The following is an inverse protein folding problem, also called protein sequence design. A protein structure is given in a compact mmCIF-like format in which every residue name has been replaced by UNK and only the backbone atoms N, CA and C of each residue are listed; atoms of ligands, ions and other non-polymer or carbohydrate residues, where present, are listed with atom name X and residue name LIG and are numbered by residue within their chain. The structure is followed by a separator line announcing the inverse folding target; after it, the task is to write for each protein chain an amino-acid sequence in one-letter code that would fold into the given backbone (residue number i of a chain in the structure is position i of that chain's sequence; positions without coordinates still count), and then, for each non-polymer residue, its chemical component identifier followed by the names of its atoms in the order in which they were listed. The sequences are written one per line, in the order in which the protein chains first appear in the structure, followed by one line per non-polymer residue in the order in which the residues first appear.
data_IF_021622734771
#
_entry.id   IF_021622734771
#
_cell.length_a   1.000
_cell.length_b   1.000
_cell.length_c   1.000
_cell.angle_alpha   90.00
_cell.angle_beta   90.00
_cell.angle_gamma   90.00
#
_symmetry.space_group_name_H-M   'P 1'
#
loop_
_entity.id
_entity.type
_entity.pdbx_description
1 polymer ?
#
# COMPACT_ATOMS: atom_id res chain seq x y z
N UNK A 1 5.61 -17.12 26.65
CA UNK A 1 4.59 -17.94 26.92
C UNK A 1 2.91 -17.63 27.10
N UNK A 2 3.13 -16.14 26.96
CA UNK A 2 1.55 -15.66 27.16
C UNK A 2 0.68 -16.01 25.54
N UNK A 3 1.33 -16.16 24.47
CA UNK A 3 0.80 -15.99 23.13
C UNK A 3 0.66 -17.82 23.38
N UNK A 4 1.46 -18.59 23.56
CA UNK A 4 1.03 -20.07 24.22
C UNK A 4 0.14 -20.28 25.16
N UNK A 5 -0.47 -19.89 26.36
CA UNK A 5 -1.67 -19.83 26.96
C UNK A 5 -2.73 -19.34 26.06
N UNK A 6 -2.72 -18.16 25.58
CA UNK A 6 -3.81 -17.63 24.82
C UNK A 6 -4.15 -18.66 23.46
N UNK A 7 -3.33 -19.73 23.12
CA UNK A 7 -3.58 -20.46 21.95
C UNK A 7 -4.34 -21.90 22.39
N UNK A 8 -4.36 -22.05 23.73
CA UNK A 8 -5.16 -22.73 24.71
C UNK A 8 -6.25 -22.21 25.27
N UNK A 9 -6.42 -21.11 26.00
CA UNK A 9 -7.22 -20.29 26.25
C UNK A 9 -8.22 -19.98 25.39
N UNK A 10 -8.18 -19.61 24.87
CA UNK A 10 -8.77 -18.43 23.31
C UNK A 10 -9.02 -17.10 23.97
N UNK A 11 -7.80 -16.71 25.10
CA UNK A 11 -7.59 -14.98 25.15
C UNK A 11 -6.99 -15.17 24.78
N UNK A 12 -6.47 -13.98 23.60
CA UNK A 12 -5.28 -13.24 22.92
C UNK A 12 -4.99 -12.10 23.70
N UNK A 13 -5.76 -11.32 23.84
CA UNK A 13 -5.75 -10.06 24.18
C UNK A 13 -4.74 -9.49 24.76
N UNK A 14 -4.46 -10.28 25.98
CA UNK A 14 -3.15 -10.13 26.85
C UNK A 14 -1.83 -10.03 26.38
N UNK A 15 -1.92 -11.07 25.65
CA UNK A 15 -0.85 -11.98 24.72
C UNK A 15 -0.56 -10.48 23.08
N UNK A 16 -1.56 -10.10 22.92
CA UNK A 16 -1.65 -9.11 21.66
C UNK A 16 -1.13 -7.79 22.59
N UNK A 17 -0.98 -7.59 23.43
CA UNK A 17 -0.53 -6.30 24.03
C UNK A 17 0.69 -6.32 24.71
N UNK A 18 1.32 -7.55 25.26
CA UNK A 18 2.34 -8.10 25.16
C UNK A 18 3.15 -8.16 24.00
N UNK A 19 2.56 -8.92 23.04
CA UNK A 19 3.46 -8.47 21.50
C UNK A 19 3.32 -6.71 20.51
N UNK A 20 2.32 -5.74 21.23
CA UNK A 20 2.61 -4.28 20.97
C UNK A 20 3.83 -4.27 21.36
N UNK A 21 4.12 -4.50 22.67
CA UNK A 21 5.60 -3.87 23.18
C UNK A 21 7.00 -4.85 22.87
N UNK A 22 6.84 -5.71 22.22
CA UNK A 22 7.89 -5.86 21.76
C UNK A 22 8.69 -5.16 20.32
N UNK A 23 9.63 -4.39 21.17
CA UNK A 23 10.07 -3.41 19.92
C UNK A 23 11.37 -3.87 19.19
N UNK A 24 12.21 -4.28 20.28
CA UNK A 24 14.33 -4.65 20.30
C UNK A 24 14.18 -6.45 19.76
N UNK A 25 12.84 -6.89 19.79
CA UNK A 25 13.07 -8.25 19.12
C UNK A 25 13.80 -8.49 17.78
N UNK A 26 14.87 -8.98 17.55
CA UNK A 26 15.43 -9.69 15.88
C UNK A 26 14.54 -10.41 15.31
N UNK A 27 13.62 -11.39 16.36
CA UNK A 27 12.87 -12.53 15.57
C UNK A 27 11.39 -11.51 16.27
N UNK A 28 10.82 -11.48 14.98
CA UNK A 28 9.66 -11.95 15.06
C UNK A 28 8.36 -12.76 14.75
N UNK A 29 7.45 -13.00 15.43
CA UNK A 29 6.63 -14.44 15.75
C UNK A 29 5.08 -13.30 15.27
N UNK A 30 4.90 -13.76 14.38
CA UNK A 30 2.89 -13.36 14.37
C UNK A 30 2.72 -14.85 13.92
N UNK A 31 1.55 -15.17 15.41
CA UNK A 31 0.69 -16.42 15.60
C UNK A 31 -0.51 -16.23 16.20
N UNK A 32 -1.83 -16.97 15.63
CA UNK A 32 -2.83 -17.12 15.75
C UNK A 32 -4.35 -16.76 15.31
N UNK A 33 -5.38 -16.83 15.48
CA UNK A 33 -6.71 -16.30 15.03
C UNK A 33 -6.81 -14.95 14.27
N UNK A 34 -6.22 -14.17 13.39
CA UNK A 34 -6.06 -13.00 13.37
C UNK A 34 -7.03 -12.51 12.09
N UNK A 35 -7.21 -12.80 10.53
CA UNK A 35 -7.93 -12.31 10.20
C UNK A 35 -9.66 -12.90 9.75
N UNK A 36 -10.42 -11.70 9.33
CA UNK A 36 -11.82 -12.65 9.34
C UNK A 36 -12.66 -13.13 7.97
N UNK A 37 -11.41 -12.78 6.95
CA UNK A 37 -11.62 -12.68 5.42
C UNK A 37 -12.21 -14.10 4.91
N UNK A 38 -11.94 -14.74 5.58
CA UNK A 38 -12.41 -16.26 5.46
C UNK A 38 -14.10 -16.75 5.78
N UNK A 39 -14.36 -15.86 6.87
CA UNK A 39 -16.15 -15.59 7.05
C UNK A 39 -16.28 -14.69 5.93
N UNK A 40 -16.89 -15.64 4.76
CA UNK A 40 -17.66 -14.71 4.07
C UNK A 40 -19.16 -14.51 3.94
N UNK A 41 -19.98 -15.07 5.15
CA UNK A 41 -21.12 -14.62 5.43
C UNK A 41 -21.39 -13.62 6.53
N UNK A 42 -20.42 -13.10 7.30
CA UNK A 42 -20.69 -12.20 8.53
C UNK A 42 -19.23 -11.92 8.87
N UNK A 43 -17.69 -11.88 8.51
CA UNK A 43 -16.69 -11.30 8.64
C UNK A 43 -16.20 -11.64 10.34
N UNK A 44 -17.05 -12.74 11.05
CA UNK A 44 -16.66 -12.42 12.10
C UNK A 44 -15.32 -13.27 12.60
N UNK A 45 -15.37 -14.89 12.22
CA UNK A 45 -14.55 -15.56 12.85
C UNK A 45 -13.32 -15.26 12.18
N UNK A 46 -12.17 -15.50 13.14
CA UNK A 46 -10.60 -15.42 12.87
C UNK A 46 -10.14 -16.74 12.15
N UNK A 47 -9.74 -16.38 11.11
CA UNK A 47 -8.55 -17.71 10.46
C UNK A 47 -7.44 -17.84 11.22
N UNK A 48 -6.62 -18.87 11.60
CA UNK A 48 -5.59 -19.22 12.29
C UNK A 48 -4.51 -18.72 10.54
N UNK A 49 -3.14 -17.96 11.54
CA UNK A 49 -2.60 -17.78 10.72
C UNK A 49 -0.78 -17.81 11.37
N UNK A 50 0.13 -17.82 10.65
CA UNK A 50 1.28 -17.69 11.13
C UNK A 50 2.69 -17.12 10.01
N UNK A 51 3.31 -16.45 10.58
CA UNK A 51 4.60 -15.70 10.03
C UNK A 51 5.62 -15.90 10.99
N UNK A 52 6.76 -15.94 10.73
CA UNK A 52 8.36 -16.02 11.22
C UNK A 52 9.21 -15.15 10.42
N UNK A 53 9.15 -13.91 10.92
CA UNK A 53 10.13 -12.51 10.42
C UNK A 53 11.33 -12.52 11.15
N UNK A 54 12.06 -11.83 10.27
CA UNK A 54 13.42 -11.35 10.46
C UNK A 54 13.39 -10.10 10.35
N UNK A 55 13.45 -9.10 11.47
CA UNK A 55 13.71 -7.63 11.37
C UNK A 55 15.03 -6.81 10.66
N UNK A 56 14.66 -5.96 10.15
CA UNK A 56 16.16 -5.44 9.09
C UNK A 56 15.81 -4.09 9.62
N UNK A 57 17.04 -4.30 10.57
CA UNK A 57 17.47 -2.99 11.44
C UNK A 57 18.01 -1.93 10.84
N UNK A 58 18.28 -2.12 9.14
CA UNK A 58 19.26 -0.76 8.94
C UNK A 58 18.21 0.03 8.20
N UNK A 59 16.71 -0.88 7.93
CA UNK A 59 15.61 -0.06 6.65
C UNK A 59 14.53 0.28 8.07
N UNK A 60 14.65 -0.34 9.40
CA UNK A 60 13.89 0.50 10.67
C UNK A 60 14.23 1.51 10.81
N UNK A 61 15.73 1.83 10.91
CA UNK A 61 16.35 3.03 11.05
C UNK A 61 16.19 4.10 10.39
N UNK A 62 15.95 4.05 8.15
CA UNK A 62 15.87 4.92 7.62
C UNK A 62 13.75 5.24 7.80
N UNK A 63 13.12 4.13 8.40
CA UNK A 63 11.75 4.69 8.33
C UNK A 63 11.42 5.19 9.78
N UNK A 64 11.72 4.83 10.81
CA UNK A 64 12.27 6.41 11.99
C UNK A 64 12.62 7.86 11.58
N UNK A 65 13.65 7.74 10.52
CA UNK A 65 13.97 8.85 9.97
C UNK A 65 13.02 9.19 9.21
N UNK A 66 12.54 9.06 8.92
CA UNK A 66 11.12 9.46 7.78
C UNK A 66 9.79 10.04 8.63
N UNK A 67 9.70 8.57 9.28
CA UNK A 67 8.40 9.74 10.75
C UNK A 67 8.86 10.77 10.80
N UNK A 68 9.74 11.38 11.08
CA UNK A 68 9.95 11.96 11.95
C UNK A 68 9.61 13.85 10.48
N UNK A 69 10.02 13.04 9.41
CA UNK A 69 8.81 14.04 8.36
C UNK A 69 7.70 14.53 7.94
N UNK A 70 6.91 13.76 8.54
CA UNK A 70 5.51 13.86 9.14
C UNK A 70 4.87 14.89 9.05
N UNK A 71 4.42 15.29 10.45
CA UNK A 71 4.65 16.94 10.91
C UNK A 71 4.72 17.81 9.78
N UNK A 72 5.61 17.70 8.91
CA UNK A 72 6.50 18.73 7.66
C UNK A 72 5.82 18.45 6.47
N UNK A 73 5.35 17.33 6.26
CA UNK A 73 5.11 16.58 4.78
C UNK A 73 3.42 17.09 5.15
N UNK A 74 2.51 16.83 6.11
CA UNK A 74 1.50 16.99 6.76
C UNK A 74 1.14 18.58 6.00
N UNK A 75 2.16 19.52 6.65
CA UNK A 75 2.18 20.81 6.19
C UNK A 75 2.39 21.47 5.32
N UNK A 76 2.67 20.27 4.49
CA UNK A 76 3.22 20.86 2.91
C UNK A 76 2.38 19.96 1.78
N UNK A 77 1.55 19.55 2.56
CA UNK A 77 0.14 18.90 1.36
C UNK A 77 -0.43 20.17 0.98
N UNK A 78 -0.67 19.29 -0.83
CA UNK A 78 -0.56 20.31 -1.96
C UNK A 78 -2.23 20.78 -2.09
N UNK A 79 -2.64 21.07 -0.71
CA UNK A 79 -4.33 21.63 -0.28
C UNK A 79 -4.25 22.77 0.40
N UNK A 80 -5.12 23.64 0.41
CA UNK A 80 -5.30 24.92 1.19
C UNK A 80 -5.06 24.58 2.85
N UNK A 81 -4.67 25.44 3.12
CA UNK A 81 -4.70 25.30 4.93
C UNK A 81 -5.65 24.75 5.89
N UNK A 82 -6.68 25.01 5.45
CA UNK A 82 -7.56 24.65 6.09
C UNK A 82 -8.13 23.10 6.14
N UNK A 83 -7.65 22.64 5.47
CA UNK A 83 -7.37 20.72 4.95
C UNK A 83 -6.27 20.26 5.51
N UNK A 84 -5.39 21.25 6.10
CA UNK A 84 -3.71 20.57 6.71
C UNK A 84 -3.91 20.25 8.45
N UNK A 85 -5.16 20.57 9.07
CA UNK A 85 -5.32 20.65 10.43
C UNK A 85 -4.97 19.24 11.13
N UNK A 86 -4.89 17.85 10.67
CA UNK A 86 -4.68 17.17 11.12
C UNK A 86 -3.39 17.13 11.52
N UNK A 87 -2.55 16.60 12.95
CA UNK A 87 -1.43 15.81 13.37
C UNK A 87 -1.13 14.96 13.13
N UNK A 88 -0.15 13.96 12.41
CA UNK A 88 0.28 12.86 12.19
C UNK A 88 0.71 12.36 13.80
N UNK A 89 0.35 11.66 13.61
CA UNK A 89 0.64 10.18 14.74
C UNK A 89 1.86 9.96 14.43
N UNK A 90 2.89 9.56 15.57
CA UNK A 90 4.53 9.54 15.15
C UNK A 90 4.51 8.56 15.65
N UNK A 91 4.03 7.55 16.54
CA UNK A 91 3.47 5.98 17.26
C UNK A 91 3.50 4.78 16.16
N UNK A 92 3.71 5.08 14.72
CA UNK A 92 3.82 4.41 13.62
C UNK A 92 4.92 3.14 13.81
N UNK A 93 4.47 2.18 14.56
CA UNK A 93 5.65 1.00 14.76
C UNK A 93 5.84 0.44 13.79
N UNK A 94 6.60 1.18 12.16
CA UNK A 94 6.45 0.76 11.13
C UNK A 94 8.04 -0.05 11.18
N UNK A 95 7.63 -0.84 10.57
CA UNK A 95 9.44 -1.46 10.12
C UNK A 95 9.24 -3.17 9.14
N UNK A 96 10.76 -2.88 8.64
CA UNK A 96 10.64 -3.64 7.36
C UNK A 96 11.08 -4.96 7.95
N UNK A 97 10.89 -6.15 7.54
CA UNK A 97 11.01 -7.37 7.93
C UNK A 97 11.73 -8.19 6.59
N UNK A 98 12.02 -9.67 6.80
CA UNK A 98 12.55 -10.66 6.07
C UNK A 98 11.52 -11.48 6.44
N UNK A 99 10.76 -12.05 5.26
CA UNK A 99 9.70 -13.20 6.03
C UNK A 99 10.52 -14.71 5.54
N UNK A 100 10.72 -15.88 6.97
CA UNK A 100 11.28 -17.09 6.43
C UNK A 100 9.46 -18.11 6.30
N UNK A 101 9.06 -17.71 6.82
CA UNK A 101 8.27 -18.54 6.99
C UNK A 101 6.15 -18.22 6.74
N UNK A 102 5.39 -18.68 6.02
CA UNK A 102 4.12 -18.27 6.05
C UNK A 102 3.10 -19.83 7.07
N UNK A 103 1.86 -19.69 7.26
CA UNK A 103 1.46 -20.68 7.46
C UNK A 103 -0.11 -20.69 7.63
N UNK A 104 -1.16 -21.27 7.60
CA UNK A 104 -2.34 -21.26 7.74
C UNK A 104 -3.16 -20.21 6.54
N UNK A 105 -3.97 -19.21 6.88
CA UNK A 105 -4.58 -18.50 5.83
C UNK A 105 -3.36 -17.34 5.28
N UNK A 106 -2.33 -16.96 5.93
CA UNK A 106 -1.64 -16.09 5.20
C UNK A 106 -0.80 -16.73 4.12
N UNK A 107 -0.81 -18.27 3.93
CA UNK A 107 -0.15 -18.74 3.10
C UNK A 107 -1.25 -19.67 1.86
N UNK A 108 -2.67 -19.48 2.51
CA UNK A 108 -3.39 -19.88 1.12
C UNK A 108 -3.79 -18.36 0.00
N UNK A 109 -4.10 -18.73 -0.45
CA UNK A 109 -3.58 -18.03 -2.13
C UNK A 109 -2.51 -16.38 -2.16
N UNK A 110 -3.23 -15.80 -2.20
CA UNK A 110 -2.09 -14.17 -2.46
C UNK A 110 -1.16 -14.22 -1.33
N UNK A 111 -0.13 -14.03 -1.76
CA UNK A 111 1.23 -13.96 -0.73
C UNK A 111 1.11 -12.16 0.43
N UNK A 112 0.66 -12.13 1.45
CA UNK A 112 0.68 -10.89 2.02
C UNK A 112 2.15 -10.63 1.77
N UNK A 113 2.33 -8.91 1.43
CA UNK A 113 3.23 -8.47 1.33
C UNK A 113 3.51 -7.33 2.95
N UNK A 114 2.38 -6.87 3.54
CA UNK A 114 2.31 -5.97 4.68
C UNK A 114 1.50 -6.39 5.68
N UNK A 115 1.67 -6.47 6.82
CA UNK A 115 0.87 -6.68 7.82
C UNK A 115 0.82 -5.83 8.34
N UNK A 116 -0.99 -5.38 9.25
CA UNK A 116 -1.08 -4.07 9.86
C UNK A 116 -1.90 -4.78 10.97
N UNK A 117 -1.53 -4.81 12.61
CA UNK A 117 -1.94 -5.38 13.38
C UNK A 117 -1.63 -4.82 14.79
N UNK A 118 -2.49 -5.38 16.14
CA UNK A 118 -3.54 -6.31 16.09
C UNK A 118 -4.42 -5.60 14.98
N UNK A 119 -5.99 -6.54 15.11
CA UNK A 119 -7.39 -6.19 14.71
C UNK A 119 -8.67 -5.86 15.96
N UNK A 120 -7.73 -6.07 17.17
CA UNK A 120 -8.66 -6.27 18.19
C UNK A 120 -8.80 -4.42 18.50
N UNK A 121 -9.69 -3.40 18.48
CA UNK A 121 -9.84 -2.11 18.63
C UNK A 121 -9.35 -1.60 20.19
N UNK A 122 -9.42 -2.44 21.42
CA UNK A 122 -9.40 -2.01 22.32
C UNK A 122 -8.23 -1.89 22.53
N UNK A 123 -6.78 -2.78 21.80
CA UNK A 123 -5.77 -2.80 22.02
C UNK A 123 -5.02 -1.99 20.79
N UNK A 124 -5.21 -1.84 19.94
CA UNK A 124 -5.34 -0.78 18.92
C UNK A 124 -5.53 0.92 19.80
N UNK A 125 -6.86 1.11 20.83
CA UNK A 125 -6.89 2.32 20.70
C UNK A 125 -6.11 2.51 22.02
N UNK A 126 -5.58 1.36 22.75
CA UNK A 126 -4.38 1.45 23.99
C UNK A 126 -3.00 1.55 23.69
N UNK A 127 -2.47 0.94 22.57
CA UNK A 127 -1.04 0.67 22.33
C UNK A 127 -1.08 1.44 20.77
N UNK A 128 -1.62 1.39 19.70
CA UNK A 128 -2.00 1.66 18.55
C UNK A 128 -1.73 0.06 17.50
N UNK A 129 -1.37 0.03 16.54
CA UNK A 129 -0.90 -0.91 15.84
C UNK A 129 0.52 -0.72 15.21
N UNK A 130 1.17 -2.28 14.72
CA UNK A 130 2.41 -2.10 14.17
C UNK A 130 2.71 -2.59 12.89
N UNK A 131 3.23 -2.43 11.81
CA UNK A 131 2.66 -2.36 10.57
C UNK A 131 4.45 -3.10 10.05
N UNK A 132 3.90 -3.92 9.13
CA UNK A 132 5.22 -5.04 8.90
C UNK A 132 5.58 -5.57 7.30
N UNK A 133 6.29 -5.18 6.90
CA UNK A 133 6.61 -4.48 5.55
C UNK A 133 7.94 -5.79 4.96
N UNK A 134 6.97 -6.70 4.09
CA UNK A 134 7.82 -7.89 3.80
C UNK A 134 8.81 -8.19 2.83
N UNK A 135 9.99 -7.31 3.09
CA UNK A 135 10.80 -7.13 1.75
C UNK A 135 11.31 -8.20 0.68
N UNK A 136 11.50 -9.52 1.14
CA UNK A 136 11.45 -10.48 0.51
C UNK A 136 10.30 -10.92 -0.34
N UNK A 137 9.67 -10.73 0.31
CA UNK A 137 7.93 -11.39 -0.38
C UNK A 137 7.77 -10.00 -1.21
N UNK A 138 7.91 -9.13 -0.86
CA UNK A 138 8.06 -8.13 -2.09
C UNK A 138 9.06 -8.20 -3.21
N UNK A 139 10.04 -9.06 -3.22
CA UNK A 139 10.88 -8.83 -3.63
C UNK A 139 10.64 -10.15 -4.64
N UNK A 140 10.13 -11.36 -4.46
CA UNK A 140 10.07 -12.07 -5.01
C UNK A 140 8.65 -11.65 -5.99
N UNK A 141 7.40 -10.91 -5.51
CA UNK A 141 6.62 -10.41 -6.47
C UNK A 141 7.05 -9.46 -7.67
N UNK A 142 7.98 -8.45 -7.31
CA UNK A 142 8.63 -7.72 -8.34
C UNK A 142 8.87 -8.04 -9.36
N UNK A 143 10.31 -9.44 -8.90
CA UNK A 143 10.73 -9.92 -10.07
C UNK A 143 10.01 -11.00 -10.78
N UNK A 144 8.91 -11.77 -10.43
CA UNK A 144 8.16 -12.39 -10.53
C UNK A 144 6.87 -12.00 -11.63
N UNK A 145 6.52 -10.95 -11.19
CA UNK A 145 5.36 -10.23 -11.58
C UNK A 145 5.61 -9.08 -12.27
N UNK A 146 6.10 -8.27 -11.26
CA UNK A 146 6.03 -6.34 -12.24
C UNK A 146 7.08 -6.36 -13.37
N UNK A 147 8.27 -6.85 -13.09
CA UNK A 147 9.26 -6.50 -13.73
C UNK A 147 9.10 -7.18 -15.44
N UNK A 148 8.04 -8.60 -15.09
CA UNK A 148 7.28 -9.03 -16.50
C UNK A 148 6.05 -8.41 -17.31
N UNK A 149 5.75 -7.78 -16.32
CA UNK A 149 5.00 -6.76 -16.74
C UNK A 149 5.28 -5.59 -17.58
N UNK A 150 6.23 -5.10 -16.47
CA UNK A 150 7.23 -3.81 -17.59
C UNK A 150 7.87 -4.24 -18.72
N UNK A 151 7.93 -5.65 -18.86
CA UNK A 151 8.87 -5.91 -20.22
C UNK A 151 7.32 -5.99 -21.45
N UNK A 152 6.67 -6.05 -20.63
CA UNK A 152 5.25 -6.24 -21.56
C UNK A 152 4.62 -4.97 -21.89
N UNK A 153 4.75 -4.05 -20.90
CA UNK A 153 3.40 -2.74 -20.76
C UNK A 153 4.15 -1.84 -20.96
N UNK A 154 5.78 -1.52 -20.44
CA UNK A 154 6.35 -0.19 -20.37
C UNK A 154 7.25 0.00 -21.63
N UNK A 155 7.61 0.89 -22.03
CA UNK A 155 8.01 1.60 -22.72
C UNK A 155 9.84 0.82 -22.99
N UNK A 156 10.40 0.08 -24.08
CA UNK A 156 12.12 -0.23 -23.65
C UNK A 156 13.06 0.88 -23.20
N UNK A 157 12.84 2.25 -23.53
CA UNK A 157 13.73 3.25 -23.02
C UNK A 157 13.69 3.29 -21.65
N UNK A 158 12.64 2.94 -20.85
CA UNK A 158 11.84 3.34 -19.82
C UNK A 158 12.09 2.17 -18.90
N UNK A 159 12.39 0.64 -19.70
CA UNK A 159 12.09 -0.10 -18.09
C UNK A 159 13.26 -0.10 -17.52
N UNK A 160 14.95 0.79 -17.65
CA UNK A 160 15.78 0.57 -16.71
C UNK A 160 15.35 1.43 -15.60
N UNK A 161 14.25 2.11 -15.50
CA UNK A 161 14.04 2.43 -14.31
C UNK A 161 12.77 1.91 -13.45
N UNK A 162 12.43 0.56 -13.84
CA UNK A 162 12.08 -0.38 -13.18
C UNK A 162 12.85 -1.21 -11.89
N UNK A 163 12.57 -0.52 -10.42
CA UNK A 163 13.92 -0.43 -9.73
C UNK A 163 12.93 -0.86 -8.15
N UNK A 164 13.43 -2.29 -7.78
CA UNK A 164 12.80 -2.69 -6.60
C UNK A 164 13.01 -1.44 -5.35
N UNK A 165 14.20 -0.83 -4.97
CA UNK A 165 14.18 0.10 -4.32
C UNK A 165 12.48 1.22 -4.60
N UNK A 166 12.48 1.41 -5.21
CA UNK A 166 11.39 1.96 -5.79
C UNK A 166 9.95 1.41 -5.68
N UNK A 167 9.85 0.52 -5.80
CA UNK A 167 8.28 -0.61 -5.64
C UNK A 167 8.26 -0.31 -4.07
N UNK A 168 9.67 -0.89 -3.32
CA UNK A 168 9.41 -1.36 -2.09
C UNK A 168 9.43 0.14 -1.50
N UNK A 169 10.08 1.38 -1.42
CA UNK A 169 9.31 2.69 -1.07
C UNK A 169 8.22 2.96 -1.23
N UNK A 170 7.40 2.96 -2.93
CA UNK A 170 6.11 2.91 -2.65
C UNK A 170 5.30 2.45 -1.63
N UNK A 171 5.47 1.24 -1.35
CA UNK A 171 4.51 0.28 -0.84
C UNK A 171 5.28 1.03 0.57
N UNK A 172 6.01 1.12 0.90
CA UNK A 172 6.09 1.49 2.40
C UNK A 172 5.50 3.03 2.66
N UNK A 173 5.90 4.13 1.74
CA UNK A 173 5.16 5.06 1.79
C UNK A 173 3.91 5.44 1.48
N UNK A 174 3.29 4.49 0.85
CA UNK A 174 1.88 3.77 0.88
C UNK A 174 1.30 3.53 2.31
N UNK A 175 1.99 3.00 3.19
CA UNK A 175 1.51 3.16 4.26
C UNK A 175 1.44 4.12 5.52
N UNK A 176 2.73 4.61 5.32
CA UNK A 176 3.09 6.16 6.01
C UNK A 176 1.63 6.94 5.59
N UNK A 177 1.35 7.05 4.68
CA UNK A 177 0.24 8.19 4.07
C UNK A 177 -1.18 7.69 4.01
N UNK A 178 -1.39 6.50 4.92
CA UNK A 178 -2.66 6.71 5.63
C UNK A 178 -2.55 7.27 6.84
N UNK A 179 -1.35 7.60 7.40
CA UNK A 179 -1.01 8.73 8.83
C UNK A 179 -1.17 10.05 8.20
N UNK A 180 -1.25 10.35 7.10
CA UNK A 180 -1.18 11.62 6.25
C UNK A 180 -2.88 12.00 5.70
N UNK A 181 -2.92 13.51 5.89
CA UNK A 181 -4.31 13.95 5.18
C UNK A 181 -5.54 14.57 5.77
N UNK A 182 -6.41 13.93 5.89
CA UNK A 182 -7.82 14.04 6.46
C UNK A 182 -8.22 13.11 7.24
N UNK A 183 -8.54 13.13 8.23
CA UNK A 183 -9.74 11.67 9.45
C UNK A 183 -10.46 12.32 9.52
N UNK A 184 -11.26 13.26 10.06
CA UNK A 184 -12.63 14.36 10.29
C UNK A 184 -13.12 15.53 8.91
N UNK A 185 -14.03 15.39 8.58
CA UNK A 185 -14.96 16.34 7.59
C UNK A 185 -14.90 17.39 8.28
N UNK A 186 -14.30 18.67 7.62
CA UNK A 186 -14.18 20.31 8.43
C UNK A 186 -15.24 20.72 8.91
N UNK A 187 -15.59 21.28 9.80
CA UNK A 187 -16.50 21.53 10.25
C UNK A 187 -17.42 20.59 10.93
N UNK A 188 -17.42 19.35 10.81
CA UNK A 188 -18.24 18.21 11.16
C UNK A 188 -17.42 17.41 12.33
N UNK A 189 -18.24 16.58 13.23
CA UNK A 189 -18.12 15.97 14.32
C UNK A 189 -17.50 14.39 13.78
N UNK A 190 -18.16 13.99 12.05
CA UNK A 190 -17.97 13.07 11.16
C UNK A 190 -16.72 12.86 10.89
N UNK A 191 -16.08 11.43 11.19
CA UNK A 191 -15.17 10.95 9.77
C UNK A 191 -15.39 11.05 8.60
N UNK A 192 -14.24 10.78 7.83
CA UNK A 192 -14.21 10.74 6.66
C UNK A 192 -14.94 9.34 5.94
N UNK A 193 -14.31 8.67 7.22
CA UNK A 193 -15.52 6.94 6.60
C UNK A 193 -16.21 7.22 7.20
N UNK A 194 -17.17 7.71 7.75
CA UNK A 194 -18.56 7.80 8.13
C UNK A 194 -19.66 8.17 7.05
N UNK A 195 -18.66 9.62 6.46
CA UNK A 195 -19.19 10.53 5.74
C UNK A 195 -19.17 9.88 4.16
N UNK A 196 -18.23 9.05 3.57
CA UNK A 196 -17.98 8.62 2.33
C UNK A 196 -18.36 6.97 2.47
N UNK A 197 -18.99 6.57 3.52
CA UNK A 197 -20.04 4.87 3.52
C UNK A 197 -18.86 3.96 2.31
N UNK A 198 -19.65 3.46 2.31
CA UNK A 198 -19.23 2.94 0.75
C UNK A 198 -17.93 3.23 -0.27
N UNK A 199 -17.97 4.80 -0.38
CA UNK A 199 -16.94 4.89 -0.82
C UNK A 199 -15.46 5.29 -0.44
N UNK A 200 -15.75 5.11 1.19
CA UNK A 200 -14.32 5.55 1.62
C UNK A 200 -12.70 4.57 1.60
N UNK A 201 -13.30 3.60 1.71
CA UNK A 201 -12.73 2.67 2.01
C UNK A 201 -11.21 2.99 0.13
N UNK A 202 -12.15 2.66 -0.98
CA UNK A 202 -11.36 3.18 -2.37
C UNK A 202 -10.97 4.41 -2.12
N UNK A 203 -11.44 5.40 -1.58
CA UNK A 203 -10.99 7.44 -1.34
C UNK A 203 -9.70 6.99 -0.51
N UNK A 204 -9.65 6.22 0.35
CA UNK A 204 -8.28 6.40 0.92
C UNK A 204 -7.32 5.21 0.53
N UNK A 205 -7.32 3.92 0.30
CA UNK A 205 -6.67 3.55 -0.84
C UNK A 205 -5.78 5.19 -2.16
N UNK A 206 -6.63 5.23 -2.45
CA UNK A 206 -6.38 6.29 -3.49
C UNK A 206 -5.46 7.66 -3.00
N UNK A 207 -5.81 7.91 -2.32
CA UNK A 207 -4.89 9.16 -1.08
C UNK A 207 -4.12 8.55 -0.38
N UNK A 208 -3.36 7.31 -0.23
CA UNK A 208 -2.38 6.72 0.45
C UNK A 208 -1.34 6.56 -0.91
N UNK A 209 -1.87 5.98 -1.92
CA UNK A 209 -1.00 5.44 -3.17
C UNK A 209 0.07 7.38 -3.03
N UNK A 210 -1.24 8.20 -3.63
CA UNK A 210 -0.75 8.98 -4.47
C UNK A 210 0.32 10.12 -3.43
N UNK A 211 -0.29 10.11 -2.07
CA UNK A 211 0.36 10.87 -1.26
C UNK A 211 1.62 10.19 -0.49
N UNK A 212 1.79 9.15 -0.73
CA UNK A 212 2.52 7.89 -0.92
C UNK A 212 4.11 8.49 -1.27
N UNK A 213 3.43 8.89 -3.11
CA UNK A 213 4.61 9.07 -4.00
C UNK A 213 4.82 10.92 -3.44
N UNK A 214 3.99 11.45 -3.10
CA UNK A 214 4.02 12.88 -2.94
C UNK A 214 5.33 12.81 -1.80
N UNK A 215 5.23 12.13 -0.69
CA UNK A 215 6.60 11.73 0.28
C UNK A 215 7.83 11.32 -0.64
N UNK A 216 7.21 10.31 -1.13
CA UNK A 216 9.11 9.89 -1.62
C UNK A 216 9.37 11.04 -2.87
N UNK A 217 8.74 11.82 -3.42
CA UNK A 217 8.79 13.29 -4.30
C UNK A 217 9.64 14.71 -3.34
N UNK A 218 8.98 14.33 -2.05
CA UNK A 218 9.05 15.85 -1.39
C UNK A 218 10.66 15.10 -0.59
N UNK A 219 10.59 14.23 0.22
CA UNK A 219 12.00 13.84 0.35
C UNK A 219 13.04 13.40 -0.01
N UNK A 220 12.82 12.88 -1.48
CA UNK A 220 14.17 12.69 -2.34
C UNK A 220 14.49 14.71 -2.85
N UNK A 221 13.43 15.16 -2.83
CA UNK A 221 13.94 16.99 -3.38
C UNK A 221 14.66 17.40 -2.16
N UNK A 222 14.89 16.73 -0.88
CA UNK A 222 15.10 17.56 0.17
C UNK A 222 16.86 16.62 0.54
N UNK A 223 17.17 15.92 -0.31
CA UNK A 223 18.03 14.90 -0.10
C UNK A 223 18.04 13.81 1.15
N UNK A 224 16.84 13.97 1.72
CA UNK A 224 16.29 12.62 2.66
C UNK A 224 16.33 11.31 2.03
N UNK A 225 16.05 10.71 0.74
CA UNK A 225 15.74 9.95 0.60
C UNK A 225 16.75 10.25 -0.81
N UNK A 226 18.04 9.24 -0.79
CA UNK A 226 19.04 9.54 -1.97
C UNK A 226 19.12 8.26 -2.49
N UNK A 227 18.61 7.32 -2.38
CA UNK A 227 18.63 6.12 -3.04
C UNK A 227 17.62 6.36 -5.12
N UNK A 228 18.56 6.04 -6.04
CA UNK A 228 17.94 6.20 -7.04
C UNK A 228 17.87 7.72 -8.02
N UNK A 229 16.47 7.66 -8.81
CA UNK A 229 16.20 9.03 -9.31
C UNK A 229 14.77 8.96 -8.90
N UNK A 230 14.13 10.13 -9.06
CA UNK A 230 12.47 10.06 -9.64
C UNK A 230 11.98 9.70 -9.95
N UNK A 231 12.57 9.33 -11.28
CA UNK A 231 11.87 8.44 -12.26
C UNK A 231 12.30 6.95 -12.17
N UNK A 232 12.63 6.35 -11.17
CA UNK A 232 12.37 5.31 -10.75
C UNK A 232 11.05 5.06 -10.19
N UNK A 233 10.78 5.80 -9.62
CA UNK A 233 10.00 5.55 -8.31
C UNK A 233 8.54 5.78 -9.40
N UNK A 234 8.52 6.77 -10.03
CA UNK A 234 7.30 7.26 -11.03
C UNK A 234 7.39 6.13 -12.04
N UNK A 235 8.20 5.75 -12.70
CA UNK A 235 7.88 4.74 -13.93
C UNK A 235 7.83 3.33 -13.33
N UNK A 236 8.24 2.74 -11.96
CA UNK A 236 7.91 1.34 -11.28
C UNK A 236 6.53 1.62 -10.72
N UNK A 237 6.04 2.60 -10.24
CA UNK A 237 4.66 3.14 -9.71
C UNK A 237 3.80 2.88 -10.59
N UNK A 238 3.89 3.40 -12.19
CA UNK A 238 2.86 3.22 -13.47
C UNK A 238 2.97 1.57 -13.68
N UNK A 239 4.33 0.71 -13.34
CA UNK A 239 3.99 -0.56 -14.18
C UNK A 239 3.30 -1.28 -12.41
N UNK A 240 3.00 -0.59 -11.47
CA UNK A 240 2.51 -1.43 -10.59
C UNK A 240 0.81 -1.41 -10.22
N UNK A 241 0.56 0.10 -11.17
CA UNK A 241 -0.78 0.09 -11.40
C UNK A 241 -1.08 -1.13 -12.23
N UNK A 242 -0.62 -1.79 -13.07
CA UNK A 242 -1.02 -2.64 -14.17
C UNK A 242 -1.15 -4.24 -13.21
N UNK A 243 -0.08 -3.91 -12.05
CA UNK A 243 -0.34 -5.20 -11.58
C UNK A 243 -1.52 -5.60 -10.47
N UNK A 244 -1.62 -4.28 -10.11
CA UNK A 244 -2.41 -4.33 -8.82
C UNK A 244 -4.08 -4.26 -9.10
N UNK A 245 -4.70 -3.48 -10.49
CA UNK A 245 -5.77 -3.72 -11.33
C UNK A 245 -6.19 -5.20 -11.61
N UNK A 246 -4.85 -6.25 -11.97
CA UNK A 246 -5.48 -7.57 -12.03
C UNK A 246 -6.00 -8.13 -11.27
N UNK A 247 -6.01 -7.64 -10.14
CA UNK A 247 -7.09 -7.91 -8.39
C UNK A 247 -8.29 -7.87 -8.84
N UNK A 248 -8.42 -6.82 -9.83
CA UNK A 248 -9.90 -6.97 -10.47
C UNK A 248 -10.99 -5.83 -9.94
N UNK A 249 -11.76 -5.25 -10.27
CA UNK A 249 -12.86 -3.80 -10.04
C UNK A 249 -13.44 -3.83 -8.71
N UNK A 250 -14.12 -5.11 -8.75
CA UNK A 250 -14.79 -5.22 -7.01
C UNK A 250 -13.93 -4.90 -5.75
N UNK A 251 -12.44 -5.15 -5.86
CA UNK A 251 -11.88 -4.80 -4.73
C UNK A 251 -11.52 -3.14 -4.56
N UNK A 252 -11.19 -2.32 -2.93
CA UNK A 252 -11.27 -1.21 -3.20
C UNK A 252 -9.86 -0.38 -3.64
N UNK A 253 -8.73 -1.71 -3.40
CA UNK A 253 -7.56 -0.96 -4.26
C UNK A 253 -7.71 -1.13 -5.43
N UNK A 254 -8.35 -2.32 -6.02
CA UNK A 254 -8.61 -2.30 -7.76
C UNK A 254 -9.33 -0.72 -7.84
N UNK A 255 -10.61 -0.30 -7.57
CA UNK A 255 -11.23 0.88 -8.17
C UNK A 255 -10.47 1.84 -7.60
N UNK A 256 -9.74 2.10 -6.80
CA UNK A 256 -8.54 3.39 -6.38
C UNK A 256 -7.54 3.29 -7.30
N UNK A 257 -6.90 1.92 -7.79
CA UNK A 257 -5.76 2.22 -8.78
C UNK A 257 -6.87 2.72 -10.44
N UNK A 258 -7.85 2.25 -10.53
CA UNK A 258 -8.89 2.74 -11.91
C UNK A 258 -9.03 3.74 -11.76
N UNK A 259 -9.64 4.86 -10.64
CA UNK A 259 -9.35 6.09 -10.66
C UNK A 259 -8.15 6.59 -10.81
N UNK A 260 -7.13 6.43 -10.27
CA UNK A 260 -5.72 6.88 -10.47
C UNK A 260 -5.31 6.79 -12.05
N UNK A 261 -5.36 5.41 -12.47
CA UNK A 261 -4.81 5.27 -13.67
C UNK A 261 -5.58 6.08 -14.75
N UNK A 262 -6.57 6.25 -14.73
CA UNK A 262 -8.30 7.23 -16.10
C UNK A 262 -7.72 9.22 -15.18
N UNK A 263 -7.17 8.66 -14.22
CA UNK A 263 -7.20 10.42 -13.88
C UNK A 263 -5.65 10.80 -14.63
N UNK A 264 -4.33 9.90 -14.36
CA UNK A 264 -3.33 10.27 -14.85
C UNK A 264 -3.29 10.11 -16.82
N UNK A 265 -4.32 8.96 -17.07
CA UNK A 265 -4.70 9.08 -18.58
C UNK A 265 -5.02 10.69 -19.03
N UNK A 266 -6.06 11.04 -18.33
CA UNK A 266 -6.25 12.58 -18.27
C UNK A 266 -5.70 13.42 -18.28
N UNK A 267 -4.89 13.67 -17.81
CA UNK A 267 -4.09 14.38 -17.40
C UNK A 267 -2.93 14.43 -18.03
N UNK A 268 -2.59 13.19 -19.13
CA UNK A 268 -1.13 12.91 -19.76
C UNK A 268 0.22 12.80 -18.90
N UNK A 269 -0.28 12.03 -17.95
CA UNK A 269 0.81 11.43 -16.83
C UNK A 269 1.87 10.50 -17.36
N UNK A 270 1.33 9.69 -18.51
CA UNK A 270 1.63 9.29 -19.57
C UNK A 270 1.03 9.17 -20.83
N UNK A 271 1.92 8.35 -21.90
CA UNK A 271 1.39 8.23 -23.55
C UNK A 271 1.56 6.88 -23.45
N UNK A 272 0.67 6.44 -24.23
CA UNK A 272 0.07 4.91 -24.95
C UNK A 272 0.37 5.42 -26.22
N UNK A 273 1.70 3.87 -26.78
CA UNK A 273 1.71 4.15 -28.00
C UNK A 273 0.92 3.00 -28.69
N UNK A 274 0.10 3.30 -29.96
CA UNK A 274 -0.59 2.06 -30.58
C UNK A 274 -0.48 0.88 -30.97
N UNK A 275 1.08 1.38 -31.66
CA UNK A 275 1.59 0.25 -32.90
C UNK A 275 2.26 -0.14 -32.13
N UNK A 276 3.41 -0.34 -31.28
CA UNK A 276 3.80 -1.03 -30.01
C UNK A 276 3.28 -2.22 -28.99
N UNK A 277 1.97 -0.41 -28.43
CA UNK A 277 1.11 -1.13 -27.44
C UNK A 277 1.84 -1.18 -25.86
N UNK A 278 2.71 -0.22 -25.81
CA UNK A 278 3.14 -0.02 -24.57
C UNK A 278 2.98 1.43 -24.15
N UNK A 279 3.30 1.71 -22.64
CA UNK A 279 2.92 3.01 -21.82
C UNK A 279 4.57 3.71 -22.14
N UNK A 280 4.56 5.19 -22.04
CA UNK A 280 5.68 5.54 -21.68
C UNK A 280 5.07 6.94 -20.35
N UNK A 281 6.34 6.71 -19.42
CA UNK A 281 5.86 7.75 -18.74
C UNK A 281 6.21 9.68 -18.72
N UNK A 282 5.32 10.30 -19.20
CA UNK A 282 5.55 11.77 -19.06
C UNK A 282 6.50 12.57 -17.87
N UNK A 283 7.39 12.63 -16.95
CA UNK A 283 7.48 12.82 -15.65
C UNK A 283 7.15 14.06 -15.37
N UNK A 284 7.42 15.08 -15.80
CA UNK A 284 6.59 16.74 -15.64
C UNK A 284 4.80 16.74 -15.34
N UNK A 285 4.39 15.97 -16.25
CA UNK A 285 2.93 15.53 -15.90
C UNK A 285 2.53 14.72 -15.20
N UNK A 286 3.33 13.55 -14.65
CA UNK A 286 3.42 12.38 -13.95
C UNK A 286 3.51 13.21 -12.13
N UNK A 287 3.99 14.24 -12.16
CA UNK A 287 4.23 14.86 -11.11
C UNK A 287 3.59 15.86 -10.67
N UNK A 288 2.57 16.72 -11.87
CA UNK A 288 1.73 17.67 -11.54
C UNK A 288 0.53 16.51 -11.18
N UNK A 289 0.07 15.84 -12.28
CA UNK A 289 -0.97 14.48 -11.95
C UNK A 289 -1.23 14.23 -10.90
N UNK A 290 0.05 13.41 -9.77
CA UNK A 290 -0.16 13.20 -8.52
C UNK A 290 -0.11 14.03 -7.60
N UNK A 291 0.27 15.59 -7.83
CA UNK A 291 -0.20 16.65 -7.17
C UNK A 291 -1.25 17.01 -6.99
N UNK A 292 -2.14 17.37 -8.36
CA UNK A 292 -3.24 17.87 -8.59
C UNK A 292 -4.44 16.43 -8.03
N UNK A 293 -3.97 14.94 -8.16
CA UNK A 293 -5.07 13.94 -7.84
C UNK A 293 -5.26 14.00 -6.27
N UNK A 294 -3.54 14.33 -6.01
CA UNK A 294 -3.94 14.37 -4.19
C UNK A 294 -4.67 15.34 -3.48
N UNK A 295 -4.83 17.10 -4.40
CA UNK A 295 -5.19 17.78 -4.21
C UNK A 295 -7.03 17.57 -3.75
N UNK A 296 -7.27 16.54 -5.06
CA UNK A 296 -8.46 16.67 -5.94
C UNK A 296 -9.14 15.62 -4.17
N UNK A 297 -8.71 14.51 -4.05
CA UNK A 297 -8.78 13.73 -2.88
C UNK A 297 -8.74 13.78 -2.01
N UNK A 298 -7.93 14.93 -0.70
CA UNK A 298 -7.91 15.49 -0.10
C UNK A 298 -8.87 16.25 0.20
N UNK A 299 -9.25 17.34 -0.83
CA UNK A 299 -10.55 18.14 -0.76
C UNK A 299 -11.96 17.20 -0.62
N UNK A 300 -12.37 16.39 -1.26
CA UNK A 300 -13.37 15.24 -1.44
C UNK A 300 -13.41 14.67 0.04
N UNK A 301 -12.38 14.67 0.44
CA UNK A 301 -12.56 13.78 1.39
C UNK A 301 -12.70 14.56 2.90
N UNK A 302 -11.98 16.22 2.61
CA UNK A 302 -12.07 17.31 4.10
C UNK A 302 -13.34 17.77 3.63
N UNK A 303 -14.15 17.67 2.54
CA UNK A 303 -15.24 18.71 2.37
C UNK A 303 -16.28 17.70 2.53
N UNK A 304 -16.54 16.52 3.02
CA UNK A 304 -16.91 14.86 3.31
C UNK A 304 -18.21 14.98 1.91
N UNK A 305 -18.07 15.09 0.62
CA UNK A 305 -18.41 15.19 -0.79
C UNK A 305 -19.03 13.63 -1.30
N UNK A 306 -19.77 13.00 -0.60
CA UNK A 306 -20.13 11.73 -0.71
C UNK A 306 -20.67 11.70 -2.21
N UNK A 307 -21.21 12.31 -3.12
CA UNK A 307 -21.97 12.45 -4.28
C UNK A 307 -20.51 12.69 -5.33
N UNK A 308 -19.70 13.27 -5.11
CA UNK A 308 -18.43 13.71 -5.66
C UNK A 308 -17.80 12.16 -5.82
N UNK A 309 -17.47 11.92 -4.46
CA UNK A 309 -16.90 10.32 -4.05
C UNK A 309 -17.35 9.13 -5.53
N UNK A 310 -19.33 9.10 -4.83
CA UNK A 310 -19.90 7.91 -6.04
C UNK A 310 -19.60 8.33 -7.25
N UNK A 311 -19.86 10.02 -7.86
CA UNK A 311 -19.58 10.42 -8.97
C UNK A 311 -18.46 9.69 -9.60
N UNK A 312 -16.94 9.71 -9.08
CA UNK A 312 -15.71 9.36 -9.28
C UNK A 312 -15.36 8.08 -9.67
N UNK A 313 -15.86 7.12 -8.61
CA UNK A 313 -15.74 5.82 -8.47
C UNK A 313 -16.79 5.44 -9.86
N UNK A 314 -17.81 5.50 -10.23
CA UNK A 314 -18.27 5.27 -11.31
C UNK A 314 -18.21 5.59 -12.03
N UNK A 315 -17.42 6.79 -12.63
CA UNK A 315 -17.00 7.27 -13.78
C UNK A 315 -15.49 7.18 -14.23
N UNK A 316 -14.85 6.87 -13.06
CA UNK A 316 -13.14 7.17 -13.61
C UNK A 316 -12.88 5.57 -12.70
N UNK A 317 -13.48 5.01 -11.73
CA UNK A 317 -13.49 3.43 -11.30
C UNK A 317 -13.53 2.10 -11.79
N UNK A 318 -13.60 2.42 -13.44
CA UNK A 318 -13.70 1.59 -14.70
C UNK A 318 -12.53 1.23 -15.60
N UNK A 319 -12.38 -0.06 -16.03
CA UNK A 319 -11.27 -0.74 -16.46
C UNK A 319 -11.83 0.13 -18.80
N UNK A 320 -10.97 0.82 -18.99
CA UNK A 320 -11.09 1.22 -20.06
C UNK A 320 -10.65 0.21 -21.13
N UNK A 321 -11.36 0.04 -22.49
CA UNK A 321 -11.19 -0.57 -23.20
C UNK A 321 -9.41 -0.90 -23.83
N UNK A 322 -8.94 -0.10 -23.99
CA UNK A 322 -7.47 0.41 -23.74
C UNK A 322 -6.93 -0.44 -22.74
N UNK A 323 -7.10 0.19 -21.49
CA UNK A 323 -6.31 -1.33 -20.21
C UNK A 323 -6.67 -2.31 -21.05
N UNK A 324 -7.91 -3.08 -20.81
CA UNK A 324 -8.55 -3.78 -20.97
C UNK A 324 -7.49 -5.16 -21.85
N UNK A 325 -7.29 -4.21 -23.12
CA UNK A 325 -5.97 -4.76 -24.22
C UNK A 325 -4.81 -5.04 -23.53
N UNK A 326 -4.20 -3.98 -22.51
CA UNK A 326 -3.05 -4.13 -21.87
C UNK A 326 -3.16 -5.32 -20.92
N UNK A 327 -4.17 -5.58 -20.53
CA UNK A 327 -4.60 -6.85 -19.61
C UNK A 327 -4.29 -8.30 -20.16
N UNK A 328 -5.27 -8.13 -21.23
CA UNK A 328 -4.91 -9.17 -22.30
C UNK A 328 -3.98 -10.05 -22.43
N UNK A 329 -2.99 -8.72 -22.92
CA UNK A 329 -1.87 -9.13 -23.34
C UNK A 329 -1.07 -9.46 -22.27
N UNK A 330 -0.88 -9.26 -20.88
CA UNK A 330 -0.35 -9.98 -20.06
C UNK A 330 -0.90 -10.98 -19.41
N UNK A 331 -2.32 -11.26 -19.39
CA UNK A 331 -2.92 -12.55 -19.29
C UNK A 331 -1.98 -13.98 -20.31
N UNK A 332 -2.10 -13.23 -21.51
CA UNK A 332 -1.58 -14.14 -23.16
C UNK A 332 -0.69 -14.36 -23.13
N UNK A 333 0.61 -13.73 -22.08
CA UNK A 333 2.30 -14.27 -21.73
C UNK A 333 2.05 -14.63 -20.70
N UNK A 334 1.23 -15.26 -19.93
CA UNK A 334 1.20 -16.14 -18.72
C UNK A 334 1.94 -15.52 -17.69
N UNK A 335 2.00 -13.99 -17.65
CA UNK A 335 2.76 -13.65 -16.39
C UNK A 335 1.36 -14.13 -15.07
N UNK A 336 1.99 -14.65 -14.36
CA UNK A 336 1.58 -14.59 -13.01
C UNK A 336 0.90 -13.92 -12.21
N UNK A 337 -0.39 -13.92 -11.26
CA UNK A 337 -0.99 -13.20 -11.05
C UNK A 337 -0.04 -13.00 -9.03
N UNK A 338 0.20 -14.55 -8.93
CA UNK A 338 1.15 -14.36 -7.59
C UNK A 338 2.01 -15.17 -7.23
N UNK A 339 2.73 -15.11 -6.48
CA UNK A 339 3.96 -16.26 -6.01
C UNK A 339 3.50 -17.14 -5.06
N UNK A 340 4.30 -18.50 -5.22
CA UNK A 340 4.30 -19.80 -4.93
C UNK A 340 5.48 -19.58 -3.89
N UNK A 341 5.29 -20.03 -2.60
CA UNK A 341 7.03 -20.07 -1.68
C UNK A 341 7.53 -21.27 -1.46
N UNK A 342 8.41 -21.35 -1.69
CA UNK A 342 9.60 -22.39 -1.27
C UNK A 342 9.71 -22.64 -0.16
N UNK A 343 9.06 -22.72 1.13
CA UNK A 343 9.89 -22.47 2.44
C UNK A 343 10.17 -23.55 2.79
N UNK A 344 10.45 -23.78 4.42
CA UNK A 344 10.52 -24.67 5.71
C UNK A 344 11.80 -24.89 6.11
N UNK A 345 12.35 -25.75 6.51
CA UNK A 345 13.43 -26.12 7.43
C UNK A 345 14.53 -26.55 6.53
N UNK A 346 14.57 -27.40 5.45
CA UNK A 346 15.07 -28.00 4.56
C UNK A 346 15.84 -26.83 3.36
N UNK A 347 15.25 -25.92 3.04
CA UNK A 347 15.10 -24.07 2.11
C UNK A 347 15.79 -23.70 2.75
N UNK A 348 16.19 -23.19 4.53
CA UNK A 348 16.82 -22.96 5.61
C UNK A 348 18.29 -23.40 5.32
N UNK A 349 18.26 -24.88 5.32
CA UNK A 349 19.86 -25.43 5.31
C UNK A 349 19.74 -25.54 6.94
N UNK A 350 18.29 -25.75 7.98
CA UNK A 350 18.64 -25.84 9.23
C UNK A 350 18.13 -27.50 9.76
#
# INVERSE_FOLDING_TARGET
NMRAKALVSDDFQASDFAWMDMKTNPIEMVIGPIETYEDQLFGYRAAYEAYVLLKDLSWSKKLEKYASYLPELQKGLPVPDKYKQETPGTDSDLNAYDVIYYAGHSNAGAKTIAINLPNDEQVQLKKGTRRLQLKNAMRAKFNKILVPIADVLIAENQRKHIQFYAFFANTMFHEVAHGLGIKNVLGSNNTVRQTLKENASAFEEGKADVLGLYMVTSLYKKGVLKEGELKDYYTTFLASIFRSVRFGASDAHGKANMVRFNYFEEKGAFSYDTEKGVYSVNYDNFEKAMTDLSHDLLTIQGDGDYAKATEWLKTKGVISTQLQKGLDKLSAAGIPVDVVFNQGVKVLGL
#
